data_IF_589027404902
#
_entry.id   IF_589027404902
#
_cell.length_a   1.000
_cell.length_b   1.000
_cell.length_c   1.000
_cell.angle_alpha   90.00
_cell.angle_beta   90.00
_cell.angle_gamma   90.00
#
_symmetry.space_group_name_H-M   'P 1'
#
loop_
_entity.id
_entity.type
_entity.pdbx_description
1 polymer ?
#
# COMPACT_ATOMS: atom_id res chain seq x y z
N UNK A 1 -46.64 37.50 -53.89
CA UNK A 1 -45.70 38.43 -52.54
C UNK A 1 -46.28 38.15 -51.58
N UNK A 2 -45.53 37.22 -50.91
CA UNK A 2 -45.62 37.01 -49.48
C UNK A 2 -44.40 37.06 -48.74
N UNK A 3 -45.04 37.53 -47.68
CA UNK A 3 -43.63 38.06 -47.25
C UNK A 3 -43.69 37.12 -45.62
N UNK A 4 -42.50 36.72 -45.88
CA UNK A 4 -41.70 35.92 -44.33
C UNK A 4 -41.07 36.78 -43.44
N UNK A 5 -41.93 37.00 -42.45
CA UNK A 5 -41.04 37.50 -41.05
C UNK A 5 -40.53 36.06 -40.09
N UNK A 6 -39.67 36.21 -39.61
CA UNK A 6 -38.52 35.74 -38.88
C UNK A 6 -38.58 35.19 -37.85
N UNK A 7 -38.28 34.02 -37.52
CA UNK A 7 -37.76 33.66 -36.77
C UNK A 7 -36.37 33.99 -36.10
N UNK A 8 -36.22 34.73 -35.43
CA UNK A 8 -35.02 35.30 -34.82
C UNK A 8 -34.83 35.19 -33.22
N UNK A 9 -35.79 35.04 -32.14
CA UNK A 9 -35.67 35.35 -30.91
C UNK A 9 -36.21 34.51 -29.86
N UNK A 10 -35.80 33.11 -30.23
CA UNK A 10 -36.15 32.51 -29.21
C UNK A 10 -34.74 31.51 -29.10
N UNK A 11 -33.43 31.65 -29.62
CA UNK A 11 -32.69 31.06 -29.57
C UNK A 11 -31.29 31.78 -28.13
N UNK A 12 -31.67 33.05 -27.84
CA UNK A 12 -30.54 33.63 -27.27
C UNK A 12 -30.94 33.28 -25.83
N UNK A 13 -31.74 33.44 -25.21
CA UNK A 13 -32.51 32.88 -24.61
C UNK A 13 -31.96 31.88 -23.22
N UNK A 14 -32.13 30.81 -24.48
CA UNK A 14 -31.67 29.82 -23.62
C UNK A 14 -30.81 29.31 -23.54
N UNK A 15 -29.72 29.71 -23.92
CA UNK A 15 -28.15 29.63 -23.74
C UNK A 15 -27.80 30.40 -22.16
N UNK A 16 -28.51 31.33 -22.11
CA UNK A 16 -27.80 32.54 -20.81
C UNK A 16 -28.32 31.23 -19.51
N UNK A 17 -29.50 30.70 -19.60
CA UNK A 17 -30.23 30.40 -18.74
C UNK A 17 -29.02 29.11 -18.41
N UNK A 18 -28.38 28.47 -19.25
CA UNK A 18 -28.05 26.94 -19.37
C UNK A 18 -26.49 27.32 -18.21
N UNK A 19 -25.74 28.71 -18.74
CA UNK A 19 -24.68 29.03 -18.42
C UNK A 19 -24.75 29.20 -16.44
N UNK A 20 -25.61 30.39 -16.41
CA UNK A 20 -25.83 30.57 -15.01
C UNK A 20 -26.28 29.39 -14.16
N UNK A 21 -27.03 28.39 -14.30
CA UNK A 21 -27.28 26.70 -13.52
C UNK A 21 -26.07 26.13 -13.47
N UNK A 22 -24.85 26.09 -14.36
CA UNK A 22 -23.50 25.33 -14.53
C UNK A 22 -22.52 26.15 -12.88
N UNK A 23 -22.38 27.49 -13.39
CA UNK A 23 -21.79 28.25 -12.40
C UNK A 23 -22.38 28.36 -10.60
N UNK A 24 -23.63 28.09 -10.43
CA UNK A 24 -24.08 27.99 -8.90
C UNK A 24 -23.80 26.29 -8.40
N UNK A 25 -23.64 25.28 -9.06
CA UNK A 25 -23.26 24.19 -8.79
C UNK A 25 -22.05 24.19 -8.22
N UNK A 26 -21.01 24.43 -8.79
CA UNK A 26 -19.54 24.74 -8.11
C UNK A 26 -19.25 25.83 -7.18
N UNK A 27 -20.10 27.03 -7.26
CA UNK A 27 -19.55 27.71 -6.11
C UNK A 27 -20.35 27.45 -4.82
N UNK A 28 -21.64 26.25 -4.55
CA UNK A 28 -21.32 25.37 -2.99
C UNK A 28 -20.75 24.71 -2.81
N UNK A 29 -20.30 24.05 -3.77
CA UNK A 29 -19.50 22.93 -3.13
C UNK A 29 -18.18 23.66 -2.96
N UNK A 30 -17.47 24.77 -3.34
CA UNK A 30 -16.24 25.18 -2.95
C UNK A 30 -16.78 25.62 -1.98
N UNK A 31 -17.50 26.39 -1.06
CA UNK A 31 -17.71 27.16 -0.13
C UNK A 31 -18.21 25.73 0.91
N UNK A 32 -18.45 24.75 0.68
CA UNK A 32 -18.81 23.34 1.76
C UNK A 32 -17.97 22.89 2.31
N UNK A 33 -16.65 22.67 1.48
CA UNK A 33 -15.28 22.36 1.99
C UNK A 33 -15.31 23.24 3.24
N UNK A 34 -14.71 24.34 2.41
CA UNK A 34 -13.87 26.07 3.24
C UNK A 34 -14.71 25.51 4.74
N UNK A 35 -15.48 25.82 4.72
CA UNK A 35 -16.73 25.85 6.14
C UNK A 35 -16.00 24.67 6.93
N UNK A 36 -16.05 23.46 6.68
CA UNK A 36 -15.71 22.10 7.27
C UNK A 36 -14.63 21.91 7.11
N UNK A 37 -13.31 22.83 7.12
CA UNK A 37 -12.17 22.51 7.29
C UNK A 37 -12.03 23.75 7.98
N UNK A 38 -12.33 25.24 8.42
CA UNK A 38 -12.19 26.31 9.55
C UNK A 38 -12.64 25.45 10.56
N UNK A 39 -13.72 24.75 10.69
CA UNK A 39 -14.61 24.02 11.49
C UNK A 39 -13.40 23.16 12.52
N UNK A 40 -13.47 22.37 11.68
CA UNK A 40 -12.18 21.21 11.65
C UNK A 40 -10.88 21.99 12.61
N UNK A 41 -9.99 23.14 11.79
CA UNK A 41 -8.98 23.73 11.97
C UNK A 41 -9.21 24.60 13.62
N UNK A 42 -10.52 25.03 13.98
CA UNK A 42 -10.82 25.44 15.42
C UNK A 42 -10.96 24.52 16.30
N UNK A 43 -11.87 23.54 15.77
CA UNK A 43 -11.91 22.54 16.82
C UNK A 43 -10.39 21.64 17.08
N UNK A 44 -9.44 21.39 16.34
CA UNK A 44 -8.26 20.92 16.35
C UNK A 44 -7.49 21.99 17.25
N UNK A 45 -7.61 23.39 17.42
CA UNK A 45 -6.86 24.16 17.74
C UNK A 45 -7.09 23.92 19.24
N UNK A 46 -8.42 23.43 19.91
CA UNK A 46 -9.32 23.48 20.73
C UNK A 46 -8.59 21.74 21.85
N UNK A 47 -8.38 20.89 20.81
CA UNK A 47 -7.81 19.86 21.29
C UNK A 47 -6.21 20.21 21.61
N UNK A 48 -5.83 20.65 20.43
CA UNK A 48 -4.01 20.57 20.55
C UNK A 48 -3.09 19.33 20.90
N UNK A 49 -4.16 18.04 20.52
CA UNK A 49 -2.83 17.02 20.87
C UNK A 49 -3.10 16.33 19.51
N UNK A 50 -2.35 15.35 19.58
CA UNK A 50 -2.47 14.36 18.15
C UNK A 50 -1.48 13.35 18.86
N UNK A 51 -2.21 11.90 18.73
CA UNK A 51 -1.46 10.57 19.20
C UNK A 51 -1.64 9.50 18.21
N UNK A 52 -0.20 9.55 17.29
CA UNK A 52 -0.02 8.72 16.58
C UNK A 52 0.85 7.05 16.86
N UNK A 53 0.02 6.25 16.55
CA UNK A 53 0.56 4.77 16.67
C UNK A 53 1.03 4.51 14.83
N UNK A 54 2.29 3.50 15.54
CA UNK A 54 2.90 2.78 14.11
C UNK A 54 4.27 2.21 13.82
N UNK A 55 4.75 2.89 12.83
CA UNK A 55 6.17 2.11 12.92
C UNK A 55 6.69 3.86 12.49
N UNK A 56 8.25 3.37 12.67
CA UNK A 56 9.17 4.30 12.72
C UNK A 56 9.04 5.62 11.81
N UNK A 57 8.07 5.15 10.38
CA UNK A 57 7.67 5.78 9.29
C UNK A 57 7.15 6.99 9.48
N UNK A 58 6.23 7.01 10.34
CA UNK A 58 5.30 7.69 10.49
C UNK A 58 5.63 8.67 11.61
N UNK A 59 6.13 8.84 12.64
CA UNK A 59 7.09 8.79 13.90
C UNK A 59 8.37 9.65 13.04
N UNK A 60 8.49 9.89 12.12
CA UNK A 60 10.07 10.56 11.24
C UNK A 60 9.86 12.17 11.82
N UNK A 61 11.35 11.93 12.34
CA UNK A 61 11.22 13.67 12.67
C UNK A 61 11.18 14.40 11.85
N UNK A 62 11.47 14.28 10.86
CA UNK A 62 11.14 15.41 9.16
C UNK A 62 9.76 15.30 9.13
N UNK A 63 8.95 14.38 9.19
CA UNK A 63 7.07 14.17 8.84
C UNK A 63 6.45 15.62 10.02
N UNK A 64 6.77 15.07 11.18
CA UNK A 64 6.64 15.62 12.39
C UNK A 64 7.10 17.09 12.25
N UNK A 65 7.97 17.40 12.00
CA UNK A 65 8.62 18.79 11.71
C UNK A 65 7.73 19.79 10.74
N UNK A 66 7.14 18.92 9.48
CA UNK A 66 6.75 19.77 8.40
C UNK A 66 5.41 19.85 8.99
N UNK A 67 4.91 18.78 9.47
CA UNK A 67 3.13 19.06 10.04
C UNK A 67 2.86 20.06 11.30
N UNK A 68 4.48 20.05 12.00
CA UNK A 68 4.40 21.37 13.55
C UNK A 68 4.62 22.14 12.68
N UNK A 69 5.49 22.78 11.42
CA UNK A 69 5.54 24.02 11.29
C UNK A 69 4.29 24.07 10.53
N UNK A 70 3.24 23.59 9.86
CA UNK A 70 2.13 23.93 9.17
C UNK A 70 0.88 24.26 10.61
N UNK A 71 0.77 23.42 11.61
CA UNK A 71 0.08 23.51 12.44
C UNK A 71 0.53 23.41 14.21
N UNK A 72 1.62 24.71 13.99
CA UNK A 72 2.47 24.27 15.33
C UNK A 72 1.49 24.23 17.13
N UNK A 73 0.24 24.46 16.85
CA UNK A 73 -0.74 24.18 18.09
C UNK A 73 -1.24 23.11 18.26
N UNK A 74 -0.38 21.73 17.83
CA UNK A 74 -0.78 20.56 17.66
C UNK A 74 0.41 20.13 18.33
N UNK A 75 0.82 19.43 19.46
CA UNK A 75 1.20 18.65 19.86
C UNK A 75 0.92 17.06 19.65
N UNK A 76 2.25 16.65 18.53
CA UNK A 76 1.86 15.04 18.34
C UNK A 76 2.76 14.16 19.47
N UNK A 77 2.08 13.59 19.50
CA UNK A 77 2.45 12.43 20.32
C UNK A 77 2.75 11.07 19.75
N UNK A 78 3.94 10.26 19.31
CA UNK A 78 4.15 9.42 18.77
C UNK A 78 4.43 7.60 19.72
N UNK A 79 3.45 6.72 19.34
CA UNK A 79 3.67 5.36 19.85
C UNK A 79 4.35 4.74 18.66
N UNK A 80 5.48 4.12 19.10
CA UNK A 80 6.54 3.28 17.46
C UNK A 80 6.75 2.06 18.44
N UNK A 81 6.33 1.20 17.65
CA UNK A 81 6.66 -0.12 17.93
C UNK A 81 6.35 -1.27 16.86
N UNK A 82 6.48 -2.52 16.98
CA UNK A 82 6.33 -4.06 16.40
C UNK A 82 5.10 -3.79 15.80
N UNK A 83 4.25 -4.22 14.85
CA UNK A 83 3.22 -4.21 14.63
C UNK A 83 2.32 -5.21 15.20
N UNK A 84 2.78 -5.91 15.55
CA UNK A 84 2.03 -7.45 16.57
C UNK A 84 1.57 -6.67 18.17
N UNK A 85 3.10 -5.86 18.64
CA UNK A 85 2.99 -5.27 19.53
C UNK A 85 1.93 -4.21 19.84
N UNK A 86 1.97 -3.25 18.87
CA UNK A 86 1.03 -2.14 19.29
C UNK A 86 -0.17 -2.99 18.68
N UNK A 87 -0.61 -4.12 17.71
CA UNK A 87 -2.20 -4.59 17.88
C UNK A 87 -2.54 -4.73 19.51
N UNK A 88 -1.52 -5.84 19.84
CA UNK A 88 -2.18 -6.11 21.82
C UNK A 88 -1.92 -5.36 22.03
N UNK A 89 -1.42 -3.93 22.76
CA UNK A 89 -1.78 -3.08 23.09
C UNK A 89 -2.58 -2.03 22.83
N UNK A 90 -3.39 -1.99 21.70
CA UNK A 90 -4.62 -1.10 21.07
C UNK A 90 -5.47 -1.94 21.68
N UNK A 91 -5.64 -3.56 21.51
CA UNK A 91 -6.56 -4.28 22.08
C UNK A 91 -6.72 -4.46 24.06
N UNK A 92 -5.50 -4.56 24.42
CA UNK A 92 -5.66 -4.19 25.95
C UNK A 92 -6.12 -2.50 26.30
N UNK A 93 -5.61 -1.62 25.92
CA UNK A 93 -6.20 -0.06 26.06
C UNK A 93 -7.77 -0.21 26.14
N UNK A 94 -8.22 -0.65 24.89
CA UNK A 94 -9.29 -0.79 24.51
C UNK A 94 -10.32 -1.94 25.59
N UNK A 95 -9.74 -2.94 25.94
CA UNK A 95 -10.55 -3.79 26.85
C UNK A 95 -10.41 -3.31 28.58
N UNK A 96 -9.52 -2.15 28.59
CA UNK A 96 -9.28 -1.20 30.13
C UNK A 96 -10.20 -0.24 29.68
N UNK A 97 -11.05 0.25 28.75
CA UNK A 97 -11.94 1.62 28.48
C UNK A 97 -11.25 2.70 27.84
N UNK A 98 -9.91 2.21 28.24
CA UNK A 98 -9.10 3.73 27.37
C UNK A 98 -9.10 3.93 26.24
N UNK A 99 -8.70 4.86 25.55
CA UNK A 99 -9.00 5.44 23.94
C UNK A 99 -7.97 6.21 23.81
N UNK A 100 -6.51 5.87 23.53
CA UNK A 100 -5.50 6.67 23.75
C UNK A 100 -4.86 7.10 22.11
N UNK A 101 -4.99 6.09 21.72
CA UNK A 101 -4.74 5.94 20.21
C UNK A 101 -5.78 7.21 19.32
N UNK A 102 -5.24 8.59 18.21
CA UNK A 102 -6.15 8.93 17.12
C UNK A 102 -6.18 8.22 16.14
N UNK A 103 -4.48 7.50 15.44
CA UNK A 103 -4.59 7.36 13.96
C UNK A 103 -3.66 6.22 14.57
N UNK A 104 -3.70 5.63 13.34
CA UNK A 104 -2.47 4.32 13.40
C UNK A 104 -1.94 4.17 11.63
N UNK A 105 -0.78 4.43 11.31
CA UNK A 105 -0.15 4.04 10.09
C UNK A 105 0.80 2.59 9.87
N UNK A 106 0.72 2.31 9.15
CA UNK A 106 1.49 0.66 8.78
C UNK A 106 0.98 0.00 8.12
N UNK A 107 1.48 -1.27 7.94
CA UNK A 107 0.85 -2.46 7.04
C UNK A 107 -0.27 -3.22 7.21
N UNK A 108 -1.30 -3.43 6.06
CA UNK A 108 -2.40 -3.79 6.27
C UNK A 108 -2.76 -4.37 7.12
N UNK A 109 -2.04 -5.88 7.65
CA UNK A 109 -2.13 -6.68 8.68
C UNK A 109 -2.64 -6.41 10.01
N UNK A 110 -2.12 -5.52 10.46
CA UNK A 110 -2.20 -4.85 11.81
C UNK A 110 -3.58 -3.97 11.80
N UNK A 111 -3.68 -3.29 11.00
CA UNK A 111 -5.72 -2.74 11.21
C UNK A 111 -6.42 -3.83 10.66
N UNK A 112 -6.26 -4.80 9.79
CA UNK A 112 -7.13 -5.95 9.99
C UNK A 112 -7.43 -6.29 11.63
N UNK A 113 -7.07 -6.35 11.79
CA UNK A 113 -7.13 -6.75 13.53
C UNK A 113 -8.05 -5.73 14.28
N UNK A 114 -7.50 -4.28 13.81
CA UNK A 114 -8.58 -3.46 14.59
C UNK A 114 -9.90 -3.51 13.55
N UNK A 115 -10.43 -3.55 11.94
CA UNK A 115 -10.91 -3.33 11.54
C UNK A 115 -12.05 -4.70 11.91
N UNK A 116 -11.47 -5.98 11.92
CA UNK A 116 -12.36 -7.25 12.17
C UNK A 116 -12.91 -6.97 13.73
N UNK A 117 -12.39 -6.23 14.71
CA UNK A 117 -12.48 -6.07 16.30
C UNK A 117 -13.50 -4.71 16.36
N UNK A 118 -14.10 -3.98 15.07
CA UNK A 118 -14.70 -2.94 15.15
C UNK A 118 -14.44 -1.37 16.04
N UNK A 119 -13.15 -1.40 15.69
CA UNK A 119 -12.28 -0.60 16.67
C UNK A 119 -11.94 0.91 15.71
N UNK A 120 -12.43 1.10 14.24
CA UNK A 120 -11.97 2.16 13.46
C UNK A 120 -13.68 2.91 13.24
N UNK A 121 -13.08 4.14 12.95
CA UNK A 121 -14.26 5.10 12.36
C UNK A 121 -13.91 4.85 10.99
N UNK A 122 -14.75 5.41 9.81
CA UNK A 122 -14.39 5.80 8.50
C UNK A 122 -13.25 6.44 7.89
N UNK A 123 -12.89 6.76 7.54
CA UNK A 123 -11.25 7.55 6.85
C UNK A 123 -11.94 8.28 5.92
N UNK A 124 -12.58 7.81 5.65
CA UNK A 124 -13.50 8.38 3.98
C UNK A 124 -13.87 9.64 4.93
N UNK A 125 -14.94 9.80 5.69
CA UNK A 125 -15.36 10.85 6.02
C UNK A 125 -14.55 12.25 6.69
N UNK A 126 -13.47 11.34 7.41
CA UNK A 126 -12.66 12.20 6.94
C UNK A 126 -11.50 13.32 6.48
N UNK A 127 -11.73 12.82 5.04
CA UNK A 127 -10.94 13.73 3.52
C UNK A 127 -11.80 14.98 3.25
N UNK A 128 -10.76 15.83 3.57
CA UNK A 128 -11.91 17.50 3.29
C UNK A 128 -11.16 18.23 2.40
N UNK A 129 -9.90 18.42 2.17
CA UNK A 129 -9.28 19.20 1.46
C UNK A 129 -9.77 18.51 0.01
N UNK A 130 -9.75 19.46 -0.96
CA UNK A 130 -10.23 19.33 -2.70
C UNK A 130 -8.96 18.45 -3.23
N UNK A 131 -7.48 18.70 -3.00
CA UNK A 131 -6.18 18.00 -3.15
C UNK A 131 -6.38 16.34 -2.96
N UNK A 132 -7.06 16.57 -1.52
CA UNK A 132 -7.02 14.89 -1.19
C UNK A 132 -8.33 14.41 -1.56
N UNK A 133 -9.17 14.72 -1.83
CA UNK A 133 -10.58 13.66 -2.55
C UNK A 133 -10.85 13.74 -3.52
N UNK A 134 -10.25 14.77 -4.60
CA UNK A 134 -9.52 14.60 -6.09
C UNK A 134 -8.97 13.44 -6.32
N UNK A 135 -9.78 12.02 -6.57
CA UNK A 135 -9.40 11.25 -7.07
C UNK A 135 -8.36 10.87 -8.46
N UNK A 136 -8.53 11.63 -9.03
CA UNK A 136 -7.79 12.05 -10.20
C UNK A 136 -6.14 12.39 -10.00
N UNK A 137 -6.07 12.47 -8.98
CA UNK A 137 -4.51 12.31 -8.00
C UNK A 137 -4.45 11.45 -7.42
N UNK A 138 -5.34 10.37 -8.01
CA UNK A 138 -4.62 9.02 -7.30
C UNK A 138 -4.45 8.23 -8.54
N UNK A 139 -3.35 6.62 -8.24
CA UNK A 139 -3.10 5.93 -8.74
C UNK A 139 -4.97 4.91 -9.38
N UNK A 140 -4.68 4.88 -10.71
CA UNK A 140 -6.17 4.20 -11.63
C UNK A 140 -7.39 5.03 -10.88
N UNK A 141 -7.49 6.49 -10.98
CA UNK A 141 -8.22 7.96 -10.61
C UNK A 141 -9.29 7.13 -9.79
N UNK A 142 -8.63 6.39 -8.60
CA UNK A 142 -9.65 6.15 -7.43
C UNK A 142 -8.63 6.36 -6.21
N UNK A 143 -9.39 6.12 -4.82
CA UNK A 143 -8.81 6.26 -3.82
C UNK A 143 -8.85 4.49 -3.42
N UNK A 144 -7.83 3.95 -2.97
CA UNK A 144 -7.61 2.86 -2.54
C UNK A 144 -8.02 2.15 -1.04
N UNK A 145 -8.06 1.30 -0.55
CA UNK A 145 -8.74 0.95 0.53
C UNK A 145 -8.47 -0.32 0.41
N UNK A 146 -7.68 -1.32 1.35
CA UNK A 146 -7.32 -2.32 2.23
C UNK A 146 -8.38 -2.86 2.67
N UNK A 147 -9.64 -2.72 3.19
CA UNK A 147 -10.64 -2.93 3.83
C UNK A 147 -12.20 -3.77 2.23
N UNK A 148 -12.74 -4.30 3.50
CA UNK A 148 -14.03 -5.08 1.94
C UNK A 148 -14.95 -3.71 1.36
N UNK A 149 -14.92 -2.47 2.26
CA UNK A 149 -15.83 -1.95 2.85
C UNK A 149 -15.28 -0.34 1.85
N UNK A 150 -14.46 -0.47 1.39
CA UNK A 150 -13.60 1.16 0.90
C UNK A 150 -13.79 2.08 1.90
N UNK A 151 -13.58 2.27 3.15
CA UNK A 151 -13.96 3.19 4.15
C UNK A 151 -12.79 3.20 4.93
N UNK A 152 -12.57 2.15 5.49
CA UNK A 152 -11.35 2.01 6.70
C UNK A 152 -10.06 2.23 6.91
N UNK A 153 -9.27 1.64 5.89
CA UNK A 153 -7.79 1.17 6.00
C UNK A 153 -7.76 1.75 4.38
N UNK A 154 -7.24 3.51 4.77
CA UNK A 154 -6.68 4.01 3.32
C UNK A 154 -5.54 3.70 2.98
N UNK A 155 -5.09 3.03 1.40
CA UNK A 155 -3.84 2.85 1.10
C UNK A 155 -3.51 4.38 0.75
N UNK A 156 -1.82 4.43 0.83
CA UNK A 156 -1.04 5.40 0.48
C UNK A 156 0.07 5.57 -0.12
N UNK A 157 0.34 4.18 0.08
CA UNK A 157 1.52 3.34 -0.81
C UNK A 157 1.26 2.49 -1.70
N UNK A 158 1.90 2.66 -2.55
CA UNK A 158 1.45 1.62 -3.96
C UNK A 158 3.11 0.88 -4.56
N UNK A 159 3.87 0.40 -3.47
CA UNK A 159 5.26 0.13 -3.85
C UNK A 159 4.85 -1.18 -4.71
N UNK A 160 5.65 -1.65 -6.01
CA UNK A 160 5.91 -2.75 -6.78
C UNK A 160 6.60 -3.97 -5.43
N UNK A 161 5.57 -4.64 -5.43
CA UNK A 161 5.94 -5.66 -4.72
C UNK A 161 6.94 -7.05 -5.54
N UNK A 162 8.26 -7.39 -4.82
CA UNK A 162 9.04 -7.95 -5.14
C UNK A 162 8.37 -9.37 -5.47
N UNK A 163 8.63 -10.15 -6.67
CA UNK A 163 8.49 -11.70 -7.24
C UNK A 163 8.49 -12.19 -6.09
N UNK A 164 9.03 -12.30 -5.06
CA UNK A 164 10.16 -13.54 -4.42
C UNK A 164 10.90 -14.45 -4.84
N UNK A 165 10.74 -14.52 -6.26
CA UNK A 165 11.45 -15.99 -7.20
C UNK A 165 12.82 -15.04 -7.66
N UNK A 166 14.06 -15.95 -7.46
CA UNK A 166 15.53 -15.75 -7.56
C UNK A 166 16.30 -16.51 -8.19
N UNK A 167 17.17 -16.19 -8.44
CA UNK A 167 18.28 -16.60 -9.38
C UNK A 167 19.95 -16.88 -8.94
N UNK A 168 20.15 -17.66 -9.05
CA UNK A 168 21.80 -17.29 -9.21
C UNK A 168 22.62 -16.90 -11.09
N UNK A 169 22.79 -15.82 -11.23
CA UNK A 169 23.49 -14.95 -12.47
C UNK A 169 24.53 -16.01 -13.45
N UNK A 170 25.05 -16.77 -12.44
CA UNK A 170 25.92 -17.84 -13.12
C UNK A 170 25.59 -18.90 -14.06
N UNK A 171 24.23 -19.28 -13.49
CA UNK A 171 23.33 -20.50 -13.54
C UNK A 171 21.94 -20.36 -14.60
N UNK A 172 21.71 -19.35 -14.57
CA UNK A 172 20.57 -19.06 -14.95
C UNK A 172 20.72 -17.56 -15.47
N UNK A 173 20.02 -17.50 -17.22
CA UNK A 173 19.73 -16.42 -17.69
C UNK A 173 18.38 -15.99 -17.44
N UNK A 174 18.17 -14.11 -17.19
CA UNK A 174 16.51 -13.81 -17.06
C UNK A 174 16.49 -13.86 -17.83
N UNK A 175 16.10 -14.41 -19.64
CA UNK A 175 15.98 -15.08 -20.45
C UNK A 175 15.30 -15.80 -20.26
N UNK A 176 15.59 -16.71 -19.46
CA UNK A 176 14.64 -18.57 -19.31
C UNK A 176 13.64 -18.51 -18.36
N UNK A 177 13.14 -17.03 -17.80
CA UNK A 177 11.86 -16.54 -16.87
C UNK A 177 11.44 -15.71 -17.26
N UNK A 178 9.75 -16.38 -17.92
CA UNK A 178 9.29 -14.69 -18.57
C UNK A 178 8.02 -15.23 -17.69
N UNK A 179 7.88 -16.19 -17.09
CA UNK A 179 6.23 -16.17 -16.39
C UNK A 179 6.64 -16.92 -14.88
N UNK A 180 5.86 -16.90 -14.07
CA UNK A 180 6.00 -17.93 -12.75
C UNK A 180 5.78 -19.59 -13.00
N UNK A 181 5.11 -19.83 -14.67
CA UNK A 181 5.03 -20.82 -14.82
C UNK A 181 5.94 -21.30 -15.16
N UNK A 182 7.31 -20.36 -15.85
CA UNK A 182 8.42 -21.26 -16.39
C UNK A 182 9.53 -22.07 -15.63
N UNK A 183 8.83 -22.46 -13.89
CA UNK A 183 9.54 -22.60 -12.80
C UNK A 183 9.38 -23.94 -12.72
N UNK A 184 8.02 -24.49 -13.07
CA UNK A 184 7.60 -25.81 -13.12
C UNK A 184 7.99 -26.80 -14.78
N UNK A 185 8.73 -26.10 -15.62
CA UNK A 185 9.02 -26.96 -16.23
C UNK A 185 10.30 -28.17 -16.00
N UNK A 186 10.13 -28.98 -16.81
CA UNK A 186 10.94 -30.36 -16.32
C UNK A 186 12.90 -30.17 -16.13
N UNK A 187 13.34 -28.84 -16.89
CA UNK A 187 14.90 -28.83 -16.43
C UNK A 187 15.26 -28.21 -15.03
N UNK A 188 13.97 -27.41 -14.49
CA UNK A 188 13.85 -26.90 -13.35
C UNK A 188 13.68 -27.72 -12.06
N UNK A 189 13.10 -29.26 -12.21
CA UNK A 189 12.85 -30.45 -11.60
C UNK A 189 14.09 -30.53 -10.18
N UNK A 190 13.95 -30.46 -9.25
CA UNK A 190 14.88 -30.99 -7.90
C UNK A 190 16.08 -29.61 -8.06
N UNK A 191 15.68 -28.52 -8.88
CA UNK A 191 16.93 -27.60 -8.52
C UNK A 191 15.72 -26.55 -8.52
N UNK A 192 15.09 -26.57 -7.53
CA UNK A 192 14.51 -25.24 -6.87
C UNK A 192 14.70 -25.04 -5.43
N UNK A 193 14.79 -24.15 -4.84
CA UNK A 193 15.03 -23.95 -3.41
C UNK A 193 13.56 -22.93 -3.18
N UNK A 194 13.44 -23.24 -2.09
CA UNK A 194 12.09 -22.57 -1.52
C UNK A 194 11.96 -22.45 0.15
N UNK A 195 11.59 -20.91 0.44
CA UNK A 195 11.45 -21.48 2.12
C UNK A 195 9.77 -21.73 2.64
N UNK A 196 10.19 -22.78 3.78
CA UNK A 196 8.79 -23.72 4.26
C UNK A 196 7.54 -22.74 4.49
N UNK A 197 6.55 -22.96 3.90
CA UNK A 197 5.56 -21.78 3.53
C UNK A 197 4.77 -22.40 5.29
N UNK A 198 5.23 -23.56 5.51
CA UNK A 198 4.48 -23.99 6.96
C UNK A 198 5.26 -23.30 8.42
N UNK A 199 5.10 -21.90 8.24
CA UNK A 199 6.05 -21.52 9.75
C UNK A 199 4.39 -21.21 10.84
N UNK A 200 4.76 -20.10 11.74
CA UNK A 200 3.74 -19.66 12.41
C UNK A 200 2.82 -18.09 11.43
N UNK A 201 3.49 -18.04 10.58
CA UNK A 201 2.59 -16.85 9.59
C UNK A 201 2.73 -17.02 8.36
N UNK A 202 1.97 -17.27 7.20
CA UNK A 202 1.76 -17.75 6.21
C UNK A 202 2.99 -16.43 5.39
N UNK A 203 3.91 -16.72 4.58
CA UNK A 203 4.72 -15.76 3.97
C UNK A 203 3.89 -15.23 3.39
N UNK A 204 3.75 -13.66 3.17
CA UNK A 204 3.13 -12.20 2.24
C UNK A 204 3.15 -13.17 0.30
N UNK A 205 4.57 -12.88 0.03
CA UNK A 205 4.55 -13.81 -1.47
C UNK A 205 3.76 -15.26 -1.35
N UNK A 206 3.73 -15.92 -0.88
CA UNK A 206 2.45 -16.97 -1.11
C UNK A 206 0.80 -16.42 -1.02
N UNK A 207 1.08 -15.71 -0.49
CA UNK A 207 -0.43 -14.91 -0.60
C UNK A 207 -1.13 -14.29 -1.62
N UNK A 208 0.07 -13.49 -2.24
CA UNK A 208 0.39 -12.77 -3.50
C UNK A 208 0.16 -13.71 -4.42
N UNK A 209 1.01 -14.81 -4.36
CA UNK A 209 1.13 -15.62 -5.64
C UNK A 209 -0.55 -16.87 -5.69
N UNK A 210 -1.28 -16.59 -4.78
CA UNK A 210 -2.87 -17.23 -4.60
C UNK A 210 -3.79 -16.32 -4.78
N UNK A 211 -3.72 -15.27 -5.15
CA UNK A 211 -4.73 -14.24 -5.27
C UNK A 211 -4.19 -13.58 -6.41
N UNK A 212 -2.73 -13.89 -7.16
CA UNK A 212 -2.95 -13.19 -8.43
C UNK A 212 -3.71 -14.48 -9.35
N UNK A 213 -4.54 -13.02 -10.87
CA UNK A 213 -5.23 -13.91 -11.60
C UNK A 213 -4.65 -14.60 -12.18
N UNK A 214 -3.03 -14.62 -12.72
CA UNK A 214 -2.36 -15.72 -13.30
C UNK A 214 -1.95 -17.06 -13.04
N UNK A 215 -2.13 -16.61 -11.58
CA UNK A 215 -1.40 -18.04 -10.79
C UNK A 215 -2.48 -18.99 -9.79
N UNK A 216 -3.07 -18.46 -8.65
CA UNK A 216 -4.34 -19.27 -7.75
C UNK A 216 -3.55 -20.07 -7.13
N UNK A 217 -4.15 -21.39 -7.17
CA UNK A 217 -4.40 -22.66 -5.94
C UNK A 217 -3.52 -23.38 -7.01
N UNK A 218 -3.87 -23.38 -8.61
CA UNK A 218 -3.50 -24.30 -9.10
C UNK A 218 -1.85 -23.97 -9.65
N UNK A 219 -1.28 -22.74 -9.74
CA UNK A 219 0.38 -22.75 -9.57
C UNK A 219 0.79 -23.21 -7.90
N UNK A 220 0.03 -22.98 -6.73
CA UNK A 220 0.78 -23.44 -5.58
C UNK A 220 0.92 -24.83 -5.42
N UNK A 221 -0.36 -25.74 -6.20
CA UNK A 221 -0.27 -27.34 -6.32
C UNK A 221 0.63 -27.15 -6.85
N UNK A 222 1.15 -27.33 -7.62
CA UNK A 222 1.66 -27.75 -9.27
C UNK A 222 3.27 -27.23 -8.42
N UNK A 223 3.58 -26.16 -7.69
CA UNK A 223 4.96 -26.16 -7.49
C UNK A 223 5.01 -26.73 -6.60
N UNK A 224 4.49 -27.05 -5.43
CA UNK A 224 4.65 -28.37 -4.69
C UNK A 224 4.44 -29.69 -4.79
N UNK A 225 3.73 -30.11 -5.56
CA UNK A 225 3.73 -31.54 -6.19
C UNK A 225 4.63 -32.04 -7.33
N UNK A 226 5.03 -31.10 -8.19
CA UNK A 226 5.84 -31.55 -9.64
C UNK A 226 7.21 -30.92 -9.52
N UNK A 227 7.53 -30.49 -8.63
CA UNK A 227 9.12 -29.16 -8.85
C UNK A 227 10.29 -30.20 -7.90
N UNK A 228 9.59 -31.57 -7.27
CA UNK A 228 10.59 -31.38 -6.18
C UNK A 228 11.55 -30.23 -5.54
N UNK A 229 11.00 -29.63 -4.92
CA UNK A 229 11.24 -28.09 -4.86
C UNK A 229 12.54 -28.74 -3.00
N UNK A 230 13.53 -28.01 -2.69
CA UNK A 230 13.96 -28.07 -1.95
C UNK A 230 13.43 -27.18 -0.70
N UNK A 231 12.83 -27.44 0.67
CA UNK A 231 12.60 -26.19 1.60
C UNK A 231 13.66 -26.53 2.81
N UNK A 232 13.52 -24.87 2.55
CA UNK A 232 14.23 -24.25 4.27
C UNK A 232 13.68 -23.26 5.17
N UNK A 233 14.05 -23.37 6.34
CA UNK A 233 13.51 -22.60 7.23
C UNK A 233 14.49 -21.64 7.58
N UNK A 234 15.58 -21.68 7.70
CA UNK A 234 16.43 -20.28 7.59
C UNK A 234 16.96 -19.24 6.66
N UNK A 235 16.39 -18.03 7.04
CA UNK A 235 16.50 -17.33 5.83
C UNK A 235 17.76 -17.08 5.42
N UNK A 236 18.73 -16.93 6.20
CA UNK A 236 20.40 -16.72 5.55
C UNK A 236 20.74 -18.03 5.14
N UNK A 237 20.78 -18.84 5.06
CA UNK A 237 20.50 -20.57 4.44
C UNK A 237 20.21 -20.77 3.05
N UNK A 238 19.03 -19.99 2.67
CA UNK A 238 18.92 -20.04 1.90
C UNK A 238 19.39 -19.67 0.37
N UNK A 239 19.43 -18.01 1.05
CA UNK A 239 20.28 -17.32 0.71
C UNK A 239 21.86 -17.91 -0.09
N UNK A 240 22.34 -18.08 0.84
CA UNK A 240 23.63 -18.68 0.65
C UNK A 240 23.54 -19.89 -0.01
N UNK A 241 22.76 -20.69 -0.18
CA UNK A 241 22.47 -21.94 -1.00
C UNK A 241 22.49 -21.60 -2.35
N UNK A 242 21.82 -20.33 -2.58
CA UNK A 242 21.42 -19.61 -3.95
C UNK A 242 22.65 -19.24 -4.20
N UNK A 243 23.55 -18.04 -3.69
CA UNK A 243 24.68 -17.56 -3.78
C UNK A 243 26.17 -18.47 -4.52
N UNK A 244 26.03 -19.65 -3.43
CA UNK A 244 27.05 -20.61 -4.28
C UNK A 244 27.02 -21.59 -5.06
N UNK A 245 25.38 -21.36 -5.56
CA UNK A 245 25.14 -21.91 -7.13
C UNK A 245 24.86 -23.70 -6.58
N UNK A 246 24.68 -23.62 -5.23
CA UNK A 246 24.09 -25.44 -4.99
C UNK A 246 22.72 -25.34 -5.32
N UNK A 247 21.44 -24.54 -6.33
CA UNK A 247 20.69 -24.45 -6.57
C UNK A 247 20.55 -22.77 -7.38
N UNK A 248 19.93 -23.21 -8.91
CA UNK A 248 19.77 -22.45 -9.58
C UNK A 248 18.88 -21.25 -9.39
N UNK A 249 17.58 -21.53 -9.08
CA UNK A 249 16.49 -20.97 -8.14
C UNK A 249 16.24 -21.34 -7.15
N UNK A 250 15.42 -19.98 -6.60
CA UNK A 250 15.04 -19.86 -5.11
C UNK A 250 13.31 -18.72 -5.37
N UNK A 251 12.13 -19.59 -4.74
CA UNK A 251 10.85 -18.70 -4.56
C UNK A 251 11.06 -18.81 -3.01
N UNK A 252 10.99 -17.26 -2.66
CA UNK A 252 10.88 -16.48 -1.20
C UNK A 252 12.04 -16.89 -0.53
N UNK A 253 13.40 -16.80 -1.46
CA UNK A 253 14.75 -16.12 -0.60
C UNK A 253 14.29 -14.77 -0.35
N UNK A 254 15.27 -13.86 0.60
CA UNK A 254 15.04 -13.28 1.20
C UNK A 254 16.45 -12.31 1.54
N UNK A 255 16.77 -11.04 1.25
CA UNK A 255 18.47 -10.52 1.43
C UNK A 255 18.80 -10.69 0.33
N UNK A 256 18.36 -11.02 -1.14
CA UNK A 256 18.78 -11.01 -2.31
C UNK A 256 19.96 -9.52 -2.51
N UNK A 257 18.80 -8.42 -2.44
CA UNK A 257 19.58 -7.33 -2.51
C UNK A 257 20.96 -7.23 -1.83
N UNK A 258 20.56 -7.35 -0.61
CA UNK A 258 21.89 -7.36 0.22
C UNK A 258 22.99 -8.10 -0.21
N UNK A 259 22.98 -9.18 -1.27
CA UNK A 259 23.54 -10.07 -1.28
C UNK A 259 24.38 -9.74 -2.23
N UNK A 260 23.52 -9.19 -3.16
CA UNK A 260 24.06 -8.64 -4.49
C UNK A 260 25.00 -7.41 -3.86
N UNK A 261 24.55 -6.68 -3.26
CA UNK A 261 25.28 -5.41 -2.77
C UNK A 261 26.87 -5.97 -2.23
N UNK A 262 26.88 -6.96 -1.67
CA UNK A 262 28.49 -7.86 -1.28
C UNK A 262 29.04 -8.70 -2.18
N UNK A 263 28.54 -8.21 -3.86
CA UNK A 263 29.02 -8.93 -4.95
C UNK A 263 28.29 -10.25 -5.24
N UNK A 264 27.56 -10.96 -4.16
CA UNK A 264 26.94 -12.30 -4.63
C UNK A 264 26.19 -12.62 -5.88
N UNK A 265 26.47 -13.49 -6.91
CA UNK A 265 26.14 -13.71 -8.06
C UNK A 265 24.42 -14.23 -7.85
N UNK A 266 23.59 -13.32 -7.39
CA UNK A 266 22.53 -13.70 -7.21
C UNK A 266 21.31 -12.25 -7.71
N UNK A 267 20.11 -12.45 -7.93
CA UNK A 267 19.60 -11.20 -8.77
C UNK A 267 18.15 -11.69 -8.29
N UNK A 268 17.43 -10.99 -8.36
CA UNK A 268 15.94 -11.01 -8.10
C UNK A 268 14.85 -10.94 -9.39
N UNK A 269 14.22 -12.02 -9.88
CA UNK A 269 13.51 -11.42 -11.01
C UNK A 269 12.37 -10.30 -11.28
N UNK A 270 12.32 -8.97 -11.88
CA UNK A 270 11.74 -7.81 -11.95
C UNK A 270 10.46 -8.04 -11.90
N UNK A 271 9.58 -7.72 -11.29
CA UNK A 271 8.37 -7.77 -11.33
C UNK A 271 7.53 -7.42 -13.02
N UNK A 272 8.57 -6.34 -13.39
CA UNK A 272 7.97 -6.37 -14.77
C UNK A 272 8.81 -7.65 -16.11
N UNK A 273 9.23 -8.19 -15.80
CA UNK A 273 9.91 -8.93 -16.60
C UNK A 273 8.74 -9.98 -16.73
N UNK A 274 8.11 -10.49 -16.04
CA UNK A 274 7.03 -12.05 -15.40
C UNK A 274 5.97 -11.27 -16.39
N UNK A 275 5.06 -11.99 -17.42
CA UNK A 275 3.91 -11.94 -18.16
C UNK A 275 2.59 -11.46 -17.31
N UNK A 276 2.74 -12.19 -16.04
CA UNK A 276 1.81 -11.99 -14.93
C UNK A 276 1.62 -10.27 -14.67
N UNK A 277 0.26 -10.67 -14.13
CA UNK A 277 0.05 -9.20 -13.37
C UNK A 277 1.27 -8.71 -12.02
N UNK A 278 1.97 -7.63 -11.82
CA UNK A 278 2.70 -7.37 -11.29
C UNK A 278 1.80 -6.83 -9.84
N UNK A 279 2.38 -6.94 -8.41
CA UNK A 279 1.89 -6.65 -7.23
C UNK A 279 2.08 -5.37 -6.92
N UNK A 280 1.33 -4.82 -6.42
CA UNK A 280 1.65 -3.51 -5.65
C UNK A 280 1.17 -3.44 -3.90
N UNK A 281 1.52 -2.65 -3.14
CA UNK A 281 1.08 -2.81 -1.84
C UNK A 281 2.57 -2.04 -1.24
N UNK A 282 2.28 -2.16 0.32
CA UNK A 282 3.33 -1.59 1.33
C UNK A 282 3.86 -2.79 1.85
N UNK A 283 5.31 -2.94 1.94
CA UNK A 283 6.25 -3.33 3.03
C UNK A 283 5.63 -3.52 4.63
N UNK A 284 6.01 -1.85 4.77
CA UNK A 284 5.88 -1.32 6.63
C UNK A 284 4.83 -0.38 6.31
N UNK A 285 4.55 0.57 5.50
CA UNK A 285 3.91 1.42 5.77
C UNK A 285 2.09 2.04 4.99
N UNK A 286 1.80 1.12 4.69
CA UNK A 286 0.66 1.12 3.24
C UNK A 286 -0.88 1.75 3.69
N UNK A 287 -1.10 1.95 4.88
CA UNK A 287 -2.75 2.15 5.12
C UNK A 287 -2.14 3.32 6.68
N UNK A 288 -3.54 4.05 6.19
CA UNK A 288 -3.37 5.17 7.64
C UNK A 288 -5.15 5.11 7.80
N UNK A 289 -5.34 4.55 9.13
CA UNK A 289 -6.77 4.60 9.48
C UNK A 289 -6.76 5.78 10.79
N UNK A 290 -8.02 5.83 10.95
CA UNK A 290 -8.84 6.57 12.07
C UNK A 290 -9.10 5.61 13.11
N UNK A 291 -9.11 5.54 14.46
CA UNK A 291 -9.59 4.86 15.39
C UNK A 291 -11.22 5.68 16.19
N UNK A 292 -11.51 4.33 16.37
CA UNK A 292 -12.97 5.26 16.77
C UNK A 292 -12.60 5.77 18.42
N UNK A 293 -13.76 6.54 18.44
CA UNK A 293 -13.52 7.50 20.08
C UNK A 293 -12.01 7.85 20.55
N UNK A 294 -11.47 8.24 19.17
CA UNK A 294 -10.31 9.22 19.07
C UNK A 294 -9.98 10.65 20.39
N UNK A 295 -9.09 10.11 20.91
CA UNK A 295 -9.30 11.61 21.86
C UNK A 295 -9.22 12.94 21.40
N UNK A 296 -8.81 12.80 20.02
CA UNK A 296 -8.35 14.34 19.41
C UNK A 296 -8.57 14.25 17.82
N UNK A 297 -10.39 13.82 17.72
CA UNK A 297 -10.75 13.38 16.23
C UNK A 297 -10.43 14.34 14.97
N UNK A 298 -10.39 15.80 15.77
CA UNK A 298 -10.08 17.14 14.53
C UNK A 298 -8.90 17.12 14.46
N UNK A 299 -7.69 16.82 15.39
CA UNK A 299 -6.54 17.31 15.19
C UNK A 299 -5.96 15.72 14.01
N UNK A 300 -6.89 14.81 14.40
CA UNK A 300 -6.76 13.20 13.18
C UNK A 300 -6.73 13.81 11.81
N UNK A 301 -8.07 14.51 11.72
CA UNK A 301 -8.65 15.04 10.27
C UNK A 301 -7.49 15.83 9.81
N UNK A 302 -6.69 16.80 10.89
CA UNK A 302 -6.00 18.02 9.84
C UNK A 302 -4.54 16.85 9.64
N UNK A 303 -4.42 16.17 10.41
CA UNK A 303 -3.50 15.21 10.52
C UNK A 303 -3.30 14.08 8.69
N UNK A 304 -4.61 13.90 8.74
CA UNK A 304 -5.16 12.47 7.56
C UNK A 304 -4.85 13.40 6.62
N UNK A 305 -5.55 14.84 6.39
CA UNK A 305 -5.79 15.72 5.22
C UNK A 305 -3.99 15.98 4.38
N UNK A 306 -2.85 16.34 5.95
CA UNK A 306 -1.73 17.08 5.26
C UNK A 306 -0.85 15.89 5.34
N UNK A 307 -1.26 14.36 5.71
CA UNK A 307 -0.12 13.44 5.54
C UNK A 307 -0.59 13.30 4.02
N UNK A 308 -2.29 13.14 3.98
CA UNK A 308 -2.47 12.62 2.04
C UNK A 308 -2.10 13.61 1.32
N UNK A 309 -2.32 15.24 1.41
CA UNK A 309 -1.88 15.81 0.74
C UNK A 309 -0.42 15.85 -0.03
N UNK A 310 -0.50 16.46 -1.30
CA UNK A 310 0.59 16.10 -2.24
C UNK A 310 1.76 16.32 -1.25
N UNK A 311 2.29 17.62 -0.90
CA UNK A 311 3.38 18.07 -0.18
C UNK A 311 3.51 16.72 0.91
N UNK A 312 3.02 16.52 1.69
CA UNK A 312 3.16 15.00 2.92
C UNK A 312 3.02 13.97 1.98
N UNK A 313 2.58 13.55 0.73
CA UNK A 313 3.42 12.41 0.29
C UNK A 313 4.79 12.86 -0.30
N UNK A 314 5.03 14.18 -0.65
CA UNK A 314 6.48 14.04 -1.37
C UNK A 314 7.36 13.55 -0.38
N UNK A 315 6.95 14.36 1.00
CA UNK A 315 7.83 14.25 1.72
C UNK A 315 8.67 12.79 2.74
N UNK A 316 7.07 12.17 2.73
CA UNK A 316 6.97 10.43 2.92
C UNK A 316 7.35 9.35 2.06
N UNK A 317 7.59 10.09 1.10
CA UNK A 317 8.25 9.38 -0.21
C UNK A 317 9.73 9.64 -0.47
N UNK A 318 10.04 10.49 -0.28
CA UNK A 318 11.72 10.82 -0.08
C UNK A 318 12.47 10.75 1.04
N UNK A 319 12.07 10.23 1.78
CA UNK A 319 12.43 9.39 3.65
C UNK A 319 12.33 8.04 3.16
N UNK A 320 11.10 7.82 2.93
CA UNK A 320 10.92 6.68 2.50
C UNK A 320 12.18 5.66 1.23
N UNK A 321 12.58 6.41 0.61
CA UNK A 321 13.72 5.84 -0.43
C UNK A 321 15.05 6.28 -0.34
N UNK A 322 15.19 7.02 1.15
CA UNK A 322 16.87 6.55 1.70
C UNK A 322 17.38 5.68 1.04
N UNK A 323 18.86 5.14 1.27
CA UNK A 323 19.34 3.81 1.45
C UNK A 323 19.16 3.03 2.71
N UNK A 324 18.52 3.75 3.48
CA UNK A 324 18.32 3.09 5.11
C UNK A 324 16.90 2.24 5.18
N UNK A 325 16.24 2.65 4.08
CA UNK A 325 14.62 2.24 3.95
C UNK A 325 14.45 1.47 2.83
N UNK A 326 13.59 0.82 3.17
CA UNK A 326 12.82 -0.29 1.39
C UNK A 326 12.15 0.79 0.38
N UNK A 327 12.49 0.53 -0.65
CA UNK A 327 11.62 1.73 -1.70
C UNK A 327 10.07 1.87 -1.61
N UNK A 328 9.80 2.88 -1.85
CA UNK A 328 8.40 3.11 -1.08
C UNK A 328 7.84 4.06 -2.47
N UNK A 329 6.74 3.68 -3.30
CA UNK A 329 6.28 4.72 -3.83
C UNK A 329 4.82 5.24 -3.70
N UNK A 330 4.66 6.35 -3.73
CA UNK A 330 3.19 6.88 -3.24
C UNK A 330 1.96 6.45 -4.01
N UNK A 331 0.96 6.18 -3.75
CA UNK A 331 -0.40 6.08 -4.72
C UNK A 331 -0.93 7.26 -5.40
N UNK A 332 -0.73 8.03 -4.57
CA UNK A 332 -0.99 9.81 -5.87
C UNK A 332 0.63 9.67 -7.18
N UNK A 333 -0.23 10.27 -7.90
CA UNK A 333 0.68 9.92 -9.69
C UNK A 333 0.92 12.07 -9.81
N UNK A 334 0.22 12.53 -8.91
CA UNK A 334 0.82 14.28 -8.97
C UNK A 334 2.36 14.09 -7.84
N UNK A 335 3.12 13.10 -7.34
CA UNK A 335 4.05 13.02 -6.71
C UNK A 335 5.33 12.71 -8.02
N UNK A 336 6.34 13.41 -7.63
CA UNK A 336 7.67 13.21 -8.30
C UNK A 336 7.92 11.92 -7.93
N UNK A 337 8.51 11.12 -9.03
CA UNK A 337 8.76 9.84 -8.73
C UNK A 337 10.49 9.38 -9.38
N UNK A 338 11.23 10.69 -9.21
CA UNK A 338 12.75 10.21 -9.71
C UNK A 338 13.57 9.99 -8.62
N UNK A 339 12.76 10.28 -7.43
CA UNK A 339 13.41 9.41 -5.97
C UNK A 339 12.92 8.22 -5.68
N UNK A 340 12.35 7.83 -6.19
CA UNK A 340 11.57 6.49 -5.81
C UNK A 340 12.77 5.45 -6.40
N UNK A 341 13.34 4.37 -5.71
CA UNK A 341 13.63 3.40 -6.21
C UNK A 341 13.32 2.31 -7.64
N UNK A 342 14.27 2.03 -8.54
CA UNK A 342 13.55 1.43 -9.38
C UNK A 342 13.20 0.31 -9.15
N UNK A 343 13.57 -0.43 -8.16
CA UNK A 343 12.59 -1.82 -7.93
C UNK A 343 11.52 -1.45 -7.28
N UNK A 344 11.43 -0.55 -6.59
CA UNK A 344 9.57 -0.09 -5.95
C UNK A 344 8.96 0.41 -7.01
N UNK A 345 9.15 1.48 -7.72
CA UNK A 345 8.51 2.46 -8.89
C UNK A 345 7.51 1.74 -9.69
N UNK A 346 6.14 1.93 -9.69
CA UNK A 346 5.22 1.47 -10.58
C UNK A 346 5.75 2.29 -12.14
N UNK A 347 5.45 1.08 -13.14
CA UNK A 347 5.93 1.54 -14.56
C UNK A 347 4.61 1.76 -15.22
N UNK A 348 4.59 2.83 -15.99
CA UNK A 348 3.22 3.34 -16.94
C UNK A 348 2.99 2.73 -17.49
N UNK A 349 1.35 2.84 -17.92
CA UNK A 349 0.89 1.72 -18.53
C UNK A 349 0.81 0.42 -17.98
N UNK A 350 1.04 -0.10 -17.36
CA UNK A 350 1.75 -1.54 -16.79
C UNK A 350 0.44 -1.56 -15.68
N UNK A 351 -0.21 -3.16 -15.73
CA UNK A 351 -1.17 -3.41 -14.72
C UNK A 351 -0.61 -4.64 -13.81
N UNK A 352 -1.43 -3.83 -12.26
CA UNK A 352 -0.68 -4.06 -11.06
C UNK A 352 -1.96 -4.51 -9.92
N UNK A 353 -1.84 -5.44 -9.91
CA UNK A 353 -3.04 -6.36 -8.52
C UNK A 353 -2.52 -5.33 -7.55
N UNK A 354 -3.59 -4.72 -6.71
CA UNK A 354 -2.92 -3.43 -5.73
C UNK A 354 -3.69 -4.62 -3.95
N UNK A 355 -2.57 -5.09 -3.79
CA UNK A 355 -2.74 -5.90 -2.43
C UNK A 355 -3.01 -4.95 -1.24
N UNK A 356 -4.43 -5.51 -0.63
CA UNK A 356 -5.06 -4.95 0.67
C UNK A 356 -4.93 -6.12 1.53
N UNK A 357 -6.36 -6.60 1.89
CA UNK A 357 -6.78 -7.41 3.13
C UNK A 357 -6.82 -8.59 2.34
N UNK A 358 -5.91 -9.27 2.42
CA UNK A 358 -5.93 -10.30 2.01
C UNK A 358 -6.29 -11.87 3.33
N UNK A 359 -6.96 -12.48 2.93
CA UNK A 359 -7.19 -14.03 3.64
C UNK A 359 -6.13 -14.98 3.52
N UNK A 360 -5.95 -15.34 4.74
CA UNK A 360 -4.80 -16.24 4.99
C UNK A 360 -5.35 -17.81 4.78
N UNK A 361 -6.32 -17.72 5.37
CA UNK A 361 -6.84 -19.16 5.49
C UNK A 361 -7.14 -19.76 4.56
N UNK A 362 -7.86 -19.92 3.11
CA UNK A 362 -7.86 -20.47 2.14
C UNK A 362 -6.18 -21.25 1.82
N UNK A 363 -5.45 -19.91 1.90
CA UNK A 363 -4.15 -20.13 1.68
C UNK A 363 -3.48 -21.56 2.60
N UNK A 364 -3.72 -20.98 3.99
CA UNK A 364 -3.50 -21.71 4.83
C UNK A 364 -3.78 -23.61 4.43
N UNK A 365 -4.95 -24.07 4.12
CA UNK A 365 -5.43 -24.87 4.15
C UNK A 365 -4.68 -25.66 2.73
N UNK A 366 -4.40 -24.88 1.73
CA UNK A 366 -4.05 -25.11 0.91
C UNK A 366 -2.40 -25.71 0.57
N UNK A 367 -1.58 -25.26 1.64
CA UNK A 367 -0.44 -25.03 1.88
C UNK A 367 0.05 -26.54 2.72
N UNK A 368 -1.65 -26.78 3.77
CA UNK A 368 -1.33 -28.04 4.35
C UNK A 368 -1.72 -29.28 3.59
N UNK A 369 -2.24 -29.28 2.63
CA UNK A 369 -2.76 -30.24 2.03
C UNK A 369 -1.48 -30.40 1.19
N UNK A 370 -1.22 -29.63 0.25
CA UNK A 370 0.44 -29.53 -0.44
C UNK A 370 1.48 -30.09 -0.04
N UNK A 371 1.97 -29.34 0.75
CA UNK A 371 3.28 -29.29 1.38
C UNK A 371 3.54 -30.44 2.33
N UNK A 372 3.85 -31.36 2.43
CA UNK A 372 4.14 -33.10 2.47
C UNK A 372 5.38 -33.01 4.21
#
# INVERSE_FOLDING_TARGET
MVRVMGERGALITFIILFCASFQSGWAGETEGWKAKWEKTLEAAKREGELTLYGGEEIAHPEILAAFNKDYPFIRVQTVVGHAGELAQRVLAERRAGKYLADLYAGGPNTPRTFYLGKLLDPIVTSLILPEVTDTSKWYGARHWYADPEDQYLFMYEGTVTTTGLSYNTKLVSPEEIKSYWDILKAKWKGKLLGMDPRGAALPTPVLILYYNPGLGAEFIRRLFAETEITLFRDRRQGTNWLAVGKFPLCIFCRGIDQAKRQGLPVEEVAPDQLKEEGSIGGGGSSVLILFNKAPHPNAAKLFINWYLSRRGQIIWQRIMNTKEVEPSDSMRIDVPKDEVLPEGRRLEGRKYQVIGFLDPEPVQKLINEVVK
#
